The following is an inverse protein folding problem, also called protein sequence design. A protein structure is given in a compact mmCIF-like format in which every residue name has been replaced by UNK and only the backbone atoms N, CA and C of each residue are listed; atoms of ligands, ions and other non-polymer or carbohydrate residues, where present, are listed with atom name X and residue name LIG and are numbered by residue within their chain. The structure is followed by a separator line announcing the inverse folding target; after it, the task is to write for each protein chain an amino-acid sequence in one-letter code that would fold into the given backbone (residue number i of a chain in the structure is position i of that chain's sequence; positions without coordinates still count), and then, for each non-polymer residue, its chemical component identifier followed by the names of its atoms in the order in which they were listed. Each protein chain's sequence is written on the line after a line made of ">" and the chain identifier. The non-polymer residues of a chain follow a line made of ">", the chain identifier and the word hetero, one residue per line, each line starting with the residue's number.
data_IF_046436508377
#
_entry.id   IF_046436508377
#
_cell.length_a   1.000
_cell.length_b   1.000
_cell.length_c   1.000
_cell.angle_alpha   90.00
_cell.angle_beta   90.00
_cell.angle_gamma   90.00
#
_symmetry.space_group_name_H-M   'P 1'
#
loop_
_entity.id
_entity.type
_entity.pdbx_description
1 polymer ?
#
# COMPACT_ATOMS: atom_id res chain seq x y z
N UNK A 1 -8.87 -0.91 -7.14
CA UNK A 1 -8.59 0.05 -7.18
C UNK A 1 -7.23 0.35 -5.84
N UNK A 2 -6.43 0.83 -6.25
CA UNK A 2 -5.16 1.04 -5.58
C UNK A 2 -4.49 2.87 -5.42
N UNK A 3 -4.21 2.72 -4.03
CA UNK A 3 -3.25 4.59 -3.45
C UNK A 3 -2.30 4.15 -3.36
N UNK A 4 -1.35 4.90 -3.55
CA UNK A 4 0.44 5.29 -2.75
C UNK A 4 0.04 6.61 -2.29
N UNK A 5 0.27 6.79 -0.81
CA UNK A 5 0.21 7.91 0.05
C UNK A 5 1.31 7.83 1.03
N UNK A 6 1.80 8.90 1.22
CA UNK A 6 3.23 8.79 2.58
C UNK A 6 2.93 9.35 3.59
N UNK A 7 2.92 8.67 4.58
CA UNK A 7 2.56 8.99 5.95
C UNK A 7 4.32 9.00 7.05
N UNK A 8 3.70 10.08 8.07
CA UNK A 8 4.41 10.20 8.95
C UNK A 8 4.68 8.95 10.26
N UNK A 9 5.85 8.69 10.03
CA UNK A 9 5.71 7.73 11.41
C UNK A 9 6.62 7.65 12.32
N UNK A 10 6.85 7.61 13.54
CA UNK A 10 8.24 7.32 14.83
C UNK A 10 9.43 7.06 13.91
N UNK A 11 9.52 6.12 12.57
CA UNK A 11 10.71 6.02 11.98
C UNK A 11 11.21 6.92 10.99
N UNK A 12 10.08 7.76 10.27
CA UNK A 12 10.51 8.93 9.23
C UNK A 12 9.51 8.88 8.63
N UNK A 13 9.55 9.26 7.38
CA UNK A 13 8.18 8.99 6.27
C UNK A 13 8.41 7.82 5.38
N UNK A 14 7.30 7.16 4.93
CA UNK A 14 7.17 6.24 4.61
C UNK A 14 6.36 6.04 3.66
N UNK A 15 5.68 5.44 2.55
CA UNK A 15 5.14 4.89 1.54
C UNK A 15 4.26 4.26 1.79
N UNK A 16 2.91 4.21 1.68
CA UNK A 16 2.11 3.01 2.43
C UNK A 16 1.12 2.50 0.95
N UNK A 17 1.32 1.86 -0.05
CA UNK A 17 0.45 1.81 -1.11
C UNK A 17 -0.88 0.72 -0.63
N UNK A 18 -2.44 0.80 -1.18
CA UNK A 18 -3.16 -0.25 -0.54
C UNK A 18 -3.96 -0.17 -1.71
N UNK A 19 -4.51 -1.80 -1.62
CA UNK A 19 -5.30 -1.90 -2.54
C UNK A 19 -6.91 -1.96 -1.86
N UNK A 20 -7.76 -1.71 -2.75
CA UNK A 20 -9.09 -2.14 -2.27
C UNK A 20 -10.14 -2.79 -3.08
N UNK A 21 -10.72 -3.41 -2.68
CA UNK A 21 -11.48 -4.00 -3.05
C UNK A 21 -12.79 -3.20 -3.38
N UNK A 22 -13.40 -2.83 -5.31
CA UNK A 22 -14.51 -2.27 -5.31
C UNK A 22 -16.09 -2.49 -5.05
N UNK A 23 -15.72 -3.64 -4.90
CA UNK A 23 -17.64 -4.19 -4.54
C UNK A 23 -17.65 -4.14 -2.92
N UNK A 24 -16.72 -4.31 -2.18
CA UNK A 24 -16.81 -4.82 -0.81
C UNK A 24 -16.17 -3.38 0.27
N UNK A 25 -15.66 -2.27 -0.26
CA UNK A 25 -15.19 -0.98 -0.06
C UNK A 25 -14.19 -1.95 0.96
N UNK A 26 -13.81 -2.89 1.41
CA UNK A 26 -12.53 -3.14 2.02
C UNK A 26 -11.32 -3.11 1.39
N UNK A 27 -10.41 -2.90 2.47
CA UNK A 27 -8.59 -2.90 2.39
C UNK A 27 -8.49 -4.59 2.28
N UNK A 28 -7.80 -4.73 1.22
CA UNK A 28 -7.52 -6.18 0.96
C UNK A 28 -6.63 -6.67 0.75
N UNK A 29 -5.59 -5.41 0.69
CA UNK A 29 -4.15 -5.72 0.49
C UNK A 29 -3.09 -4.39 0.95
N UNK A 30 -1.69 -4.23 1.57
CA UNK A 30 -1.01 -3.24 1.88
C UNK A 30 0.49 -3.55 2.13
N UNK A 31 1.09 -2.43 1.59
CA UNK A 31 2.91 -2.76 2.17
C UNK A 31 3.12 -1.15 2.33
N UNK A 32 3.97 -0.85 3.18
CA UNK A 32 5.19 0.05 3.66
C UNK A 32 6.17 -0.09 3.19
N UNK A 33 7.34 0.89 2.58
CA UNK A 33 8.27 1.11 2.17
C UNK A 33 8.76 2.64 2.33
N UNK A 34 10.42 2.97 2.44
CA UNK A 34 10.96 4.43 2.69
C UNK A 34 10.91 4.89 1.28
N UNK A 35 10.58 4.23 -0.16
CA UNK A 35 10.88 4.89 -1.22
C UNK A 35 9.67 3.67 -1.85
N UNK A 36 9.34 4.93 -2.42
CA UNK A 36 7.67 4.59 -3.47
C UNK A 36 8.14 3.53 -4.93
N UNK A 37 8.45 2.84 -4.80
CA UNK A 37 8.98 1.41 -6.03
C UNK A 37 7.37 0.83 -5.71
N UNK A 38 7.84 0.30 -7.48
CA UNK A 38 7.01 -0.83 -8.24
C UNK A 38 6.79 -1.74 -7.22
N UNK A 39 8.38 -2.44 -6.86
CA UNK A 39 7.81 -3.22 -6.16
C UNK A 39 6.90 -3.49 -4.79
N UNK A 40 7.19 -1.63 -3.96
CA UNK A 40 5.58 -1.72 -3.26
C UNK A 40 4.40 -2.26 -3.58
N UNK A 41 3.99 -0.92 -4.51
CA UNK A 41 2.41 -2.17 -5.14
C UNK A 41 2.81 -3.51 -5.63
N UNK A 42 3.53 -3.99 -5.89
CA UNK A 42 3.57 -5.34 -5.93
C UNK A 42 3.69 -6.23 -4.80
N UNK A 43 3.83 -6.24 -3.73
CA UNK A 43 4.02 -6.78 -2.37
C UNK A 43 2.35 -6.25 -1.72
N UNK A 44 1.88 -5.07 -2.29
CA UNK A 44 0.52 -4.62 -1.52
C UNK A 44 -0.33 -5.51 -2.35
N UNK A 45 -0.23 -5.94 -3.70
CA UNK A 45 -0.75 -6.64 -4.62
C UNK A 45 -1.04 -8.41 -4.20
N UNK A 46 0.16 -9.13 -4.00
CA UNK A 46 0.40 -9.85 -3.42
C UNK A 46 -0.19 -10.39 -2.01
N UNK A 47 -0.33 -9.78 -1.43
CA UNK A 47 -0.91 -9.61 0.13
C UNK A 47 -2.37 -10.54 -0.19
N UNK A 48 -3.05 -9.61 -1.78
CA UNK A 48 -4.34 -10.07 -2.32
C UNK A 48 -4.81 -10.97 -2.55
N UNK A 49 -3.30 -12.07 -3.32
CA UNK A 49 -3.23 -13.29 -3.87
C UNK A 49 -3.61 -14.38 -2.87
#
# INVERSE_FOLDING_TARGET
>A
MGDITYLHTEEGWLYLAVVIDLYSRMVIGWAMGERMTADLVCDALRMTL
#
